data_IF_380224828275
#
_entry.id   IF_380224828275
#
_cell.length_a   1.000
_cell.length_b   1.000
_cell.length_c   1.000
_cell.angle_alpha   90.00
_cell.angle_beta   90.00
_cell.angle_gamma   90.00
#
_symmetry.space_group_name_H-M   'P 1'
#
loop_
_entity.id
_entity.type
_entity.pdbx_description
1 polymer ?
#
# COMPACT_ATOMS: atom_id res chain seq x y z
N UNK A 1 -20.28 19.88 41.13
CA UNK A 1 -18.62 20.00 41.66
C UNK A 1 -18.06 20.27 40.73
N UNK A 2 -17.38 21.56 40.33
CA UNK A 2 -17.49 22.28 38.97
C UNK A 2 -15.95 21.88 38.81
N UNK A 3 -15.43 21.35 38.34
CA UNK A 3 -13.52 21.55 37.49
C UNK A 3 -13.65 22.16 36.35
N UNK A 4 -13.01 23.31 36.91
CA UNK A 4 -12.34 24.45 35.96
C UNK A 4 -11.05 24.34 35.38
N UNK A 5 -11.23 23.60 34.04
CA UNK A 5 -9.92 23.53 33.22
C UNK A 5 -8.60 24.68 33.11
N UNK A 6 -8.20 25.09 33.92
CA UNK A 6 -6.87 26.18 33.88
C UNK A 6 -6.06 25.91 32.46
N UNK A 7 -6.24 26.82 31.61
CA UNK A 7 -5.27 26.98 30.34
C UNK A 7 -4.15 27.52 30.72
N UNK A 8 -2.93 27.32 31.02
CA UNK A 8 -2.04 28.27 31.02
C UNK A 8 -1.20 29.08 29.55
N UNK A 9 -1.47 30.37 29.65
CA UNK A 9 -1.02 30.95 28.61
C UNK A 9 0.56 31.69 29.33
N UNK A 10 1.65 31.09 28.16
CA UNK A 10 2.99 31.13 27.99
C UNK A 10 3.25 32.74 27.54
N UNK A 11 3.57 33.81 27.92
CA UNK A 11 3.77 34.94 27.04
C UNK A 11 5.72 34.96 27.16
N UNK A 12 5.97 35.13 26.17
CA UNK A 12 7.12 35.55 25.89
C UNK A 12 7.60 37.09 26.16
N UNK A 13 7.88 37.51 26.64
CA UNK A 13 8.54 38.84 26.72
C UNK A 13 9.69 39.07 26.09
N UNK A 14 10.60 39.15 24.92
CA UNK A 14 11.47 39.72 24.00
C UNK A 14 11.33 41.30 24.47
N UNK A 15 12.49 41.90 25.10
CA UNK A 15 13.35 43.07 25.20
C UNK A 15 13.72 43.58 23.93
N UNK A 16 13.72 44.64 23.28
CA UNK A 16 14.51 45.59 22.46
C UNK A 16 15.69 45.74 23.23
N UNK A 17 16.81 45.47 22.52
CA UNK A 17 17.72 46.33 22.01
C UNK A 17 18.72 46.52 20.91
N UNK A 18 18.41 48.04 20.26
CA UNK A 18 18.78 48.60 19.34
C UNK A 18 20.46 48.74 19.45
N UNK A 19 20.99 48.36 17.87
CA UNK A 19 21.94 48.71 18.25
C UNK A 19 22.39 48.77 16.54
N UNK A 20 22.87 49.95 15.94
CA UNK A 20 22.88 49.75 14.55
C UNK A 20 24.49 49.63 14.11
N UNK A 21 24.74 48.94 12.89
CA UNK A 21 25.61 49.09 11.93
C UNK A 21 25.15 48.05 10.64
N UNK A 22 24.96 48.49 9.80
CA UNK A 22 24.66 47.99 8.22
C UNK A 22 25.97 47.07 7.42
N UNK A 23 25.16 46.21 7.25
CA UNK A 23 25.55 44.99 6.13
C UNK A 23 24.30 44.46 5.59
N UNK A 24 23.63 45.08 4.18
CA UNK A 24 22.66 44.32 3.43
C UNK A 24 23.42 43.02 2.66
N UNK A 25 23.11 42.01 3.36
CA UNK A 25 23.47 40.47 2.66
C UNK A 25 21.84 40.20 2.53
N UNK A 26 21.40 40.22 1.47
CA UNK A 26 20.37 39.90 0.85
C UNK A 26 19.96 38.11 0.61
N UNK A 27 19.73 37.19 2.05
CA UNK A 27 19.35 36.20 2.05
C UNK A 27 18.08 36.22 1.63
N UNK A 28 17.94 35.67 0.18
CA UNK A 28 17.04 35.01 -0.82
C UNK A 28 16.49 33.70 0.40
N UNK A 29 15.04 33.99 0.99
CA UNK A 29 15.22 32.28 1.41
C UNK A 29 14.90 31.09 0.26
N UNK A 30 15.34 30.34 0.73
CA UNK A 30 15.46 29.35 -0.56
C UNK A 30 14.19 28.18 0.45
N UNK A 31 13.04 28.85 0.02
CA UNK A 31 11.91 27.92 0.99
C UNK A 31 10.96 27.29 0.10
N UNK A 32 11.74 27.43 -1.01
CA UNK A 32 11.01 26.26 -2.39
C UNK A 32 10.50 25.10 -2.46
N UNK A 33 11.48 24.16 -2.00
CA UNK A 33 11.72 22.41 -2.17
C UNK A 33 11.12 21.43 -1.08
N UNK A 34 11.12 21.93 0.18
CA UNK A 34 10.86 21.05 1.36
C UNK A 34 8.74 20.80 1.08
N UNK A 35 8.21 22.16 0.46
CA UNK A 35 6.45 21.80 0.92
C UNK A 35 6.17 21.03 -0.68
N UNK A 36 6.68 20.56 -1.47
CA UNK A 36 6.40 20.07 -2.88
C UNK A 36 6.35 18.57 -2.26
N UNK A 37 7.22 18.27 -1.79
CA UNK A 37 7.71 16.36 -1.93
C UNK A 37 6.32 16.06 -0.79
N UNK A 38 5.76 16.89 0.84
CA UNK A 38 4.93 16.07 1.40
C UNK A 38 3.20 16.37 1.13
N UNK A 39 2.67 17.40 0.33
CA UNK A 39 1.88 17.44 -0.80
C UNK A 39 1.77 16.06 -1.51
N UNK A 40 3.01 15.58 -2.34
CA UNK A 40 2.74 14.92 -3.38
C UNK A 40 2.49 13.21 -2.71
N UNK A 41 3.13 13.02 -1.40
CA UNK A 41 2.96 12.05 -0.51
C UNK A 41 1.68 11.63 0.09
N UNK A 42 0.74 12.65 0.55
CA UNK A 42 -0.84 12.86 0.59
C UNK A 42 -1.47 12.50 -0.67
N UNK A 43 -1.24 12.79 -1.88
CA UNK A 43 -1.92 12.41 -3.37
C UNK A 43 -2.34 10.61 -2.99
N UNK A 44 -3.64 11.21 -3.76
CA UNK A 44 -4.43 9.22 -3.76
C UNK A 44 -3.82 8.98 -5.56
N UNK A 45 -2.48 8.17 -5.71
CA UNK A 45 -2.43 7.36 -6.61
C UNK A 45 -3.13 6.39 -6.92
N UNK A 46 -3.96 6.28 -8.23
CA UNK A 46 -4.91 5.10 -8.48
C UNK A 46 -3.86 4.83 -10.22
N UNK A 47 -3.63 3.83 -9.93
CA UNK A 47 -2.78 2.97 -11.06
C UNK A 47 -3.41 1.90 -11.65
N UNK A 48 -3.13 1.60 -12.70
CA UNK A 48 -3.21 0.41 -13.88
C UNK A 48 -2.39 -0.79 -13.51
N UNK A 49 -2.64 -1.59 -13.91
CA UNK A 49 -1.72 -2.88 -14.04
C UNK A 49 -0.56 -2.71 -14.90
N UNK A 50 -0.12 -1.63 -15.41
CA UNK A 50 0.44 -1.43 -16.33
C UNK A 50 1.88 -0.10 -15.46
N UNK A 51 1.10 0.24 -14.46
CA UNK A 51 2.02 1.44 -13.61
C UNK A 51 1.34 2.55 -13.76
N UNK A 52 0.53 3.27 -14.99
CA UNK A 52 -0.05 4.33 -15.53
C UNK A 52 -0.72 4.74 -14.78
N UNK A 53 -1.22 6.01 -14.50
CA UNK A 53 -2.41 6.50 -13.57
C UNK A 53 -3.68 5.63 -14.87
N UNK A 54 -4.35 5.21 -13.60
CA UNK A 54 -5.94 4.69 -14.10
C UNK A 54 -6.92 5.95 -14.66
N UNK A 55 -7.76 5.39 -15.73
CA UNK A 55 -8.59 6.14 -16.16
C UNK A 55 -9.77 6.66 -15.78
N UNK A 56 -10.53 7.49 -15.23
CA UNK A 56 -12.61 7.78 -15.11
C UNK A 56 -12.80 6.73 -14.99
N UNK A 57 -12.69 6.41 -16.32
CA UNK A 57 -13.82 4.74 -16.77
C UNK A 57 -13.73 3.50 -16.18
N UNK A 58 -12.76 3.40 -15.53
CA UNK A 58 -12.07 1.96 -14.44
C UNK A 58 -12.79 2.05 -13.31
N UNK A 59 -13.49 0.99 -13.07
CA UNK A 59 -14.37 0.61 -12.20
C UNK A 59 -13.59 0.24 -10.72
N UNK A 60 -12.50 -0.29 -11.09
CA UNK A 60 -11.67 -0.83 -10.41
C UNK A 60 -10.26 -0.37 -10.78
N UNK A 61 -9.07 -0.16 -9.96
CA UNK A 61 -8.43 0.23 -9.75
C UNK A 61 -7.05 -1.00 -9.52
N UNK A 62 -6.47 -1.64 -9.75
CA UNK A 62 -5.81 -2.93 -9.47
C UNK A 62 -4.41 -2.19 -8.02
N UNK A 63 -4.01 -0.93 -8.33
CA UNK A 63 -2.88 -0.13 -6.83
C UNK A 63 -4.18 0.95 -6.57
N UNK A 64 -3.66 1.69 -5.42
CA UNK A 64 -3.72 2.60 -4.89
C UNK A 64 -2.85 2.83 -3.61
N UNK A 65 -2.15 3.89 -4.16
CA UNK A 65 -0.89 4.12 -3.32
C UNK A 65 -1.65 5.90 -2.57
N UNK A 66 -1.74 5.65 -1.39
CA UNK A 66 -1.84 6.72 -0.31
C UNK A 66 -0.97 6.77 0.76
N UNK A 67 -0.77 7.94 1.68
CA UNK A 67 0.16 7.65 2.82
C UNK A 67 1.28 6.98 3.24
N UNK A 68 1.88 6.55 2.54
CA UNK A 68 2.43 5.23 2.15
C UNK A 68 2.52 4.16 2.04
N UNK A 69 0.84 3.89 2.19
CA UNK A 69 0.75 2.54 1.63
C UNK A 69 0.01 2.32 0.56
N UNK A 70 0.48 0.82 0.08
CA UNK A 70 -0.11 0.69 -1.18
C UNK A 70 -1.13 -0.50 -0.96
N UNK A 71 -2.24 -0.59 -1.77
CA UNK A 71 -3.55 -1.09 -1.79
C UNK A 71 -3.48 -2.03 -2.30
N UNK A 72 -3.75 -2.93 -2.86
CA UNK A 72 -3.60 -4.59 -4.50
C UNK A 72 -5.44 -4.55 -3.73
N UNK A 73 -5.89 -4.68 -5.16
CA UNK A 73 -6.90 -5.32 -5.38
C UNK A 73 -6.87 -6.95 -5.39
N UNK A 74 -7.87 -6.97 -5.13
CA UNK A 74 -8.27 -8.89 -5.39
C UNK A 74 -7.94 -9.08 -6.78
N UNK A 75 -7.09 -10.49 -6.61
CA UNK A 75 -6.61 -11.03 -7.77
C UNK A 75 -6.62 -12.32 -7.81
N UNK A 76 -7.14 -12.62 -9.00
CA UNK A 76 -7.65 -14.15 -9.54
C UNK A 76 -6.98 -14.72 -10.36
N UNK A 77 -7.19 -15.88 -10.56
CA UNK A 77 -6.45 -16.82 -11.89
C UNK A 77 -7.38 -16.81 -12.96
N UNK A 78 -8.02 -15.64 -13.58
CA UNK A 78 -8.80 -15.85 -14.33
C UNK A 78 -8.23 -16.03 -15.94
N UNK A 79 -7.44 -15.69 -15.92
CA UNK A 79 -6.50 -14.91 -17.17
C UNK A 79 -6.34 -16.29 -18.43
N UNK A 80 -6.20 -17.83 -17.52
CA UNK A 80 -6.06 -18.72 -18.12
C UNK A 80 -6.78 -20.16 -17.90
N UNK A 81 -8.39 -19.60 -18.53
CA UNK A 81 -9.43 -21.03 -18.48
C UNK A 81 -8.59 -22.34 -19.72
N UNK A 82 -7.76 -22.11 -20.18
CA UNK A 82 -7.39 -22.90 -20.78
C UNK A 82 -5.97 -23.92 -20.63
N UNK A 83 -5.69 -23.94 -19.59
CA UNK A 83 -4.64 -24.06 -18.61
C UNK A 83 -4.88 -25.69 -18.08
N UNK A 84 -4.09 -26.98 -18.38
CA UNK A 84 -4.33 -28.19 -18.28
C UNK A 84 -3.61 -28.10 -16.76
N UNK A 85 -3.26 -27.31 -16.08
CA UNK A 85 -3.17 -27.61 -14.54
C UNK A 85 -3.92 -26.41 -13.75
N UNK A 86 -4.95 -27.03 -13.41
CA UNK A 86 -5.93 -26.29 -12.52
C UNK A 86 -6.06 -26.85 -11.66
N UNK A 87 -5.21 -26.47 -11.32
CA UNK A 87 -4.70 -27.19 -9.28
C UNK A 87 -4.66 -25.79 -8.13
N UNK A 88 -5.12 -25.70 -6.81
CA UNK A 88 -4.57 -24.68 -5.71
C UNK A 88 -3.17 -24.28 -6.09
N UNK A 89 -2.46 -25.38 -6.59
CA UNK A 89 -0.90 -24.69 -6.00
C UNK A 89 -0.52 -23.71 -7.15
N UNK A 90 -0.97 -24.09 -8.84
CA UNK A 90 -0.93 -23.21 -9.96
C UNK A 90 -1.81 -21.75 -10.25
N UNK A 91 -3.31 -21.81 -9.40
CA UNK A 91 -3.37 -20.63 -9.34
C UNK A 91 -2.99 -20.00 -8.21
N UNK A 92 -2.23 -20.69 -6.79
CA UNK A 92 -1.66 -19.59 -6.19
C UNK A 92 -0.45 -19.01 -6.37
N UNK A 93 0.61 -19.68 -7.52
CA UNK A 93 1.46 -19.14 -8.01
C UNK A 93 1.07 -17.86 -8.86
N UNK A 94 -0.01 -18.02 -9.43
CA UNK A 94 -0.04 -16.97 -11.02
C UNK A 94 -0.91 -15.37 -9.88
N UNK A 95 -1.76 -15.94 -8.97
CA UNK A 95 -2.42 -15.14 -8.17
C UNK A 95 -0.74 -14.39 -7.12
N UNK A 96 0.02 -14.90 -6.74
CA UNK A 96 1.19 -14.25 -5.97
C UNK A 96 2.00 -13.47 -6.90
N UNK A 97 2.20 -14.28 -8.11
CA UNK A 97 3.32 -13.30 -9.26
C UNK A 97 2.38 -11.93 -10.24
N UNK A 98 0.88 -11.93 -9.56
CA UNK A 98 0.10 -10.63 -9.36
C UNK A 98 0.39 -9.88 -8.49
N UNK A 99 0.17 -9.76 -7.27
CA UNK A 99 0.76 -9.30 -5.91
C UNK A 99 1.74 -8.98 -6.11
N UNK A 100 2.64 -9.74 -6.51
CA UNK A 100 3.93 -9.13 -6.41
C UNK A 100 4.00 -7.85 -7.31
N UNK A 101 3.62 -8.19 -8.72
CA UNK A 101 4.19 -7.15 -9.63
C UNK A 101 3.60 -5.87 -8.90
N UNK A 102 1.94 -6.00 -8.51
CA UNK A 102 1.37 -4.68 -8.56
C UNK A 102 1.65 -4.34 -7.16
N UNK A 103 2.58 -4.51 -6.48
CA UNK A 103 2.94 -4.41 -5.26
C UNK A 103 4.42 -3.52 -5.72
N UNK A 104 5.14 -3.94 -6.13
CA UNK A 104 6.50 -3.36 -7.01
C UNK A 104 5.97 -2.13 -8.09
N UNK A 105 4.79 -2.35 -8.40
CA UNK A 105 4.19 -0.75 -9.35
C UNK A 105 3.56 0.09 -8.30
N UNK A 106 3.22 -0.20 -7.02
CA UNK A 106 3.08 0.76 -5.81
C UNK A 106 4.27 1.82 -5.60
N UNK A 107 5.35 1.03 -5.31
CA UNK A 107 6.34 1.07 -4.92
C UNK A 107 6.75 0.23 -4.13
N UNK A 108 6.94 -0.85 -3.73
CA UNK A 108 6.66 -1.64 -2.30
C UNK A 108 8.02 -2.72 -2.48
N UNK A 109 7.74 -3.67 -2.07
CA UNK A 109 8.04 -5.39 -1.67
C UNK A 109 7.79 -6.70 -1.40
N UNK A 110 7.87 -7.93 -2.13
CA UNK A 110 7.25 -8.84 -1.03
C UNK A 110 7.32 -8.58 0.63
N UNK A 111 8.31 -8.50 0.96
CA UNK A 111 9.25 -8.57 2.55
C UNK A 111 8.09 -6.95 2.90
N UNK A 112 7.32 -5.78 2.24
CA UNK A 112 6.63 -4.75 2.76
C UNK A 112 4.91 -4.94 2.57
N UNK A 113 4.68 -6.15 2.46
CA UNK A 113 3.18 -6.78 2.57
C UNK A 113 3.07 -6.62 4.07
N UNK A 114 2.22 -6.13 4.67
CA UNK A 114 1.86 -6.04 6.18
C UNK A 114 0.48 -6.66 6.46
N UNK A 115 -0.23 -6.73 5.06
CA UNK A 115 -1.42 -7.33 5.46
C UNK A 115 -1.88 -8.20 4.40
N UNK A 116 -2.26 -9.41 3.95
CA UNK A 116 -2.67 -10.02 2.69
C UNK A 116 -4.08 -11.12 3.71
N UNK A 117 -5.57 -10.94 2.88
CA UNK A 117 -6.33 -11.49 2.56
C UNK A 117 -6.68 -12.66 1.86
N UNK A 118 -6.78 -13.72 1.83
CA UNK A 118 -6.84 -15.05 1.21
C UNK A 118 -8.32 -16.00 1.28
N UNK A 119 -9.00 -15.72 -0.18
CA UNK A 119 -10.23 -16.09 -0.10
C UNK A 119 -10.21 -17.64 -1.17
N UNK A 120 -10.77 -18.43 -0.70
CA UNK A 120 -10.24 -19.49 -1.16
C UNK A 120 -11.76 -20.53 -1.51
N UNK A 121 -12.37 -20.90 -2.90
CA UNK A 121 -13.43 -21.93 -2.81
C UNK A 121 -13.71 -22.96 -1.77
N UNK A 122 -12.74 -23.05 -1.49
CA UNK A 122 -12.93 -24.85 -0.67
C UNK A 122 -11.97 -24.70 0.58
N UNK A 123 -11.88 -24.75 1.67
CA UNK A 123 -10.98 -24.89 2.86
C UNK A 123 -9.88 -25.96 2.93
N UNK A 124 -10.41 -27.12 2.40
CA UNK A 124 -9.47 -27.85 1.24
C UNK A 124 -8.31 -27.75 0.68
N UNK A 125 -8.32 -26.46 -0.05
CA UNK A 125 -7.30 -26.01 -0.29
C UNK A 125 -6.41 -25.28 -0.27
N UNK A 126 -6.20 -25.39 1.58
CA UNK A 126 -5.43 -24.51 2.33
C UNK A 126 -4.04 -24.52 2.20
N UNK A 127 -3.68 -26.55 2.22
CA UNK A 127 -2.60 -26.87 2.86
C UNK A 127 -1.79 -26.61 1.10
N UNK A 128 -2.17 -26.70 0.01
CA UNK A 128 -1.50 -26.85 -0.98
C UNK A 128 -1.56 -24.90 -1.41
N UNK A 129 -2.44 -24.17 -1.47
CA UNK A 129 -2.62 -22.57 -1.42
C UNK A 129 -1.34 -22.35 -0.40
N UNK A 130 -1.50 -22.93 0.92
CA UNK A 130 -0.18 -22.86 1.98
C UNK A 130 1.49 -22.68 1.86
N UNK A 131 1.53 -23.59 0.81
CA UNK A 131 2.43 -24.11 0.97
C UNK A 131 3.27 -23.38 -0.27
N UNK A 132 2.71 -22.86 -1.94
CA UNK A 132 2.96 -21.90 -2.42
C UNK A 132 3.11 -20.60 -2.01
N UNK A 133 2.59 -20.00 -1.13
CA UNK A 133 2.09 -19.09 -0.54
C UNK A 133 3.37 -18.27 0.28
N UNK A 134 4.13 -19.33 1.16
CA UNK A 134 5.37 -19.42 1.97
C UNK A 134 6.52 -19.58 1.02
N UNK A 135 6.65 -19.89 -0.44
CA UNK A 135 7.43 -19.53 -0.98
C UNK A 135 7.96 -18.51 -1.39
N UNK A 136 7.03 -17.13 -1.32
CA UNK A 136 7.00 -15.76 -1.95
C UNK A 136 8.03 -14.89 -0.23
N UNK A 137 7.70 -15.96 0.25
CA UNK A 137 8.06 -15.15 2.20
C UNK A 137 9.17 -15.90 2.54
N UNK A 138 10.27 -15.73 2.15
CA UNK A 138 11.74 -16.76 2.65
C UNK A 138 11.65 -15.89 4.21
N UNK A 139 11.76 -15.20 4.40
CA UNK A 139 12.08 -14.18 5.43
C UNK A 139 10.77 -13.94 6.52
N UNK A 140 9.45 -14.30 6.01
CA UNK A 140 8.50 -13.99 7.32
C UNK A 140 7.61 -13.59 6.64
N UNK A 141 5.94 -13.76 6.71
CA UNK A 141 5.13 -13.72 6.17
C UNK A 141 4.28 -12.58 6.89
N UNK A 142 3.50 -12.12 6.07
CA UNK A 142 2.57 -11.10 6.27
C UNK A 142 1.37 -11.41 7.61
N UNK A 143 1.08 -10.70 8.55
CA UNK A 143 -0.45 -10.89 8.96
C UNK A 143 -1.23 -11.18 7.87
N UNK A 144 -1.64 -12.73 7.91
CA UNK A 144 -2.46 -13.18 7.41
C UNK A 144 -3.96 -13.35 7.95
N UNK A 145 -5.18 -13.72 6.97
CA UNK A 145 -6.52 -13.90 7.06
C UNK A 145 -6.78 -15.24 6.00
N UNK A 146 -7.13 -16.34 6.46
CA UNK A 146 -7.67 -17.20 5.29
C UNK A 146 -8.81 -17.57 5.46
N UNK A 147 -9.94 -17.59 4.60
CA UNK A 147 -11.53 -18.01 4.76
C UNK A 147 -11.46 -18.86 3.46
N UNK A 148 -12.43 -19.59 3.30
CA UNK A 148 -13.14 -20.44 2.44
C UNK A 148 -14.31 -19.14 2.23
N UNK A 149 -14.91 -19.02 0.93
CA UNK A 149 -16.24 -17.99 0.84
C UNK A 149 -16.91 -19.35 -0.17
N UNK A 150 -18.41 -18.73 -0.76
CA UNK A 150 -19.23 -19.37 -1.26
C UNK A 150 -18.88 -19.53 -2.37
N UNK A 151 -18.07 -18.67 -3.63
CA UNK A 151 -17.80 -18.73 -4.96
C UNK A 151 -16.88 -17.41 -5.40
N UNK A 152 -15.57 -17.55 -6.19
CA UNK A 152 -14.61 -16.77 -6.40
C UNK A 152 -15.43 -16.15 -8.24
N UNK A 153 -15.25 -15.05 -8.58
CA UNK A 153 -15.24 -14.52 -10.25
C UNK A 153 -14.25 -15.85 -11.25
N UNK A 154 -14.37 -15.94 -12.32
CA UNK A 154 -13.63 -16.38 -12.92
C UNK A 154 -13.05 -17.56 -12.58
N UNK A 155 -13.90 -18.83 -11.81
CA UNK A 155 -13.72 -19.77 -11.73
C UNK A 155 -12.44 -19.72 -10.91
N UNK A 156 -11.93 -19.06 -10.58
CA UNK A 156 -10.58 -18.78 -9.29
C UNK A 156 -10.81 -19.74 -8.17
N UNK A 157 -9.74 -20.40 -7.72
CA UNK A 157 -9.92 -21.23 -6.28
C UNK A 157 -9.35 -20.41 -5.65
N UNK A 158 -8.47 -19.37 -5.22
CA UNK A 158 -8.11 -18.17 -4.57
C UNK A 158 -8.15 -17.08 -5.17
N UNK A 159 -8.51 -16.41 -4.17
CA UNK A 159 -8.44 -14.80 -4.55
C UNK A 159 -7.54 -14.32 -3.27
N UNK A 160 -6.64 -13.26 -3.70
CA UNK A 160 -5.82 -12.69 -2.70
C UNK A 160 -5.95 -11.06 -2.96
N UNK A 161 -6.01 -10.25 -1.78
CA UNK A 161 -5.61 -9.23 -1.72
C UNK A 161 -4.89 -8.88 -0.54
N UNK A 162 -3.71 -7.60 -0.84
CA UNK A 162 -3.30 -7.04 0.50
C UNK A 162 -2.90 -5.54 0.52
N UNK A 163 -2.27 -5.28 1.67
CA UNK A 163 -1.72 -3.74 2.14
C UNK A 163 -0.65 -4.13 2.28
N UNK A 164 0.40 -3.52 1.51
CA UNK A 164 1.49 -3.09 1.55
C UNK A 164 2.15 -1.77 2.11
N UNK A 165 3.29 -1.70 2.32
CA UNK A 165 4.08 -0.29 2.75
C UNK A 165 4.97 -0.06 1.49
N UNK A 166 5.29 1.31 1.36
CA UNK A 166 6.44 2.21 -0.11
C UNK A 166 7.60 1.85 0.84
N UNK A 167 8.84 1.31 -0.27
CA UNK A 167 9.86 1.26 0.17
C UNK A 167 9.99 3.09 0.45
N UNK A 168 10.67 3.17 1.30
CA UNK A 168 11.31 4.44 1.34
C UNK A 168 13.07 4.38 0.87
N UNK A 169 13.11 5.27 -0.34
CA UNK A 169 14.58 5.28 -0.82
C UNK A 169 15.09 6.05 -0.42
#
# INVERSE_FOLDING_TARGET
MNLTSTRRTFALRFGSVLSTLGLTAAVTPTSGMAQTSAQDANAIRKLNSEGKPGSEKDVIMPVIVHNGLIYVAGQGAHDKRDQKDWTIESHTTMVMDKIKKHVEIGGGTMDTILQANVFLVKIEHWDGMHKVFGTYFPHGGPARTTVAVAALPGDSLVEINCIAAVTRK
#
